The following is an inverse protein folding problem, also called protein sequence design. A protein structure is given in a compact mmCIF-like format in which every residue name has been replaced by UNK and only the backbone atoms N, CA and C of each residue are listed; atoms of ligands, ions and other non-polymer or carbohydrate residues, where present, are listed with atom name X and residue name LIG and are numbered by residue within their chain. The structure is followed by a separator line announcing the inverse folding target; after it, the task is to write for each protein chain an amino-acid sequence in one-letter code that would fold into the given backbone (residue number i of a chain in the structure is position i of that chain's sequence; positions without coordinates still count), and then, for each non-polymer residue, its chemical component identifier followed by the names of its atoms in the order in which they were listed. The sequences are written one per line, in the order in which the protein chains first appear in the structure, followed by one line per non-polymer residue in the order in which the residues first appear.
data_IF_015521525216
#
_entry.id   IF_015521525216
#
_cell.length_a   1.000
_cell.length_b   1.000
_cell.length_c   1.000
_cell.angle_alpha   90.00
_cell.angle_beta   90.00
_cell.angle_gamma   90.00
#
_symmetry.space_group_name_H-M   'P 1'
#
loop_
_entity.id
_entity.type
_entity.pdbx_description
1 polymer ?
#
# COMPACT_ATOMS: atom_id res chain seq x y z
N UNK A 1 -51.33 19.53 -7.71
CA UNK A 1 -53.01 19.08 -7.57
C UNK A 1 -53.76 18.68 -6.44
N UNK A 2 -52.94 17.59 -5.66
CA UNK A 2 -53.15 17.50 -4.23
C UNK A 2 -53.17 18.63 -2.92
N UNK A 3 -52.77 19.11 -2.94
CA UNK A 3 -52.30 20.01 -2.01
C UNK A 3 -51.48 19.49 -0.82
N UNK A 4 -51.12 18.26 -1.22
CA UNK A 4 -50.49 17.82 0.03
C UNK A 4 -48.87 17.89 -0.42
N UNK A 5 -47.98 18.62 -1.35
CA UNK A 5 -46.54 18.70 -1.56
C UNK A 5 -45.99 18.79 -0.10
N UNK A 6 -46.58 19.79 0.42
CA UNK A 6 -45.68 20.42 1.85
C UNK A 6 -45.37 19.26 2.92
N UNK A 7 -46.60 18.58 2.68
CA UNK A 7 -46.82 17.55 3.99
C UNK A 7 -45.59 16.11 3.48
N UNK A 8 -45.65 15.92 2.03
CA UNK A 8 -44.66 15.38 1.78
C UNK A 8 -43.69 14.83 1.83
N UNK A 9 -43.14 16.34 1.50
CA UNK A 9 -41.71 17.34 1.91
C UNK A 9 -41.49 16.89 3.05
N UNK A 10 -42.18 17.80 3.71
CA UNK A 10 -41.82 17.40 5.35
C UNK A 10 -41.53 16.17 5.70
N UNK A 11 -42.25 15.28 5.68
CA UNK A 11 -42.19 13.30 5.63
C UNK A 11 -40.98 13.03 5.43
N UNK A 12 -40.29 13.29 4.36
CA UNK A 12 -39.48 12.71 3.75
C UNK A 12 -38.12 13.77 4.44
N UNK A 13 -37.86 15.13 4.82
CA UNK A 13 -36.55 15.84 5.59
C UNK A 13 -37.33 15.40 6.88
N UNK A 14 -38.12 14.72 7.13
CA UNK A 14 -38.66 14.57 8.75
C UNK A 14 -37.53 13.27 8.97
N UNK A 15 -36.99 12.34 8.00
CA UNK A 15 -36.25 11.09 7.96
C UNK A 15 -35.00 11.43 7.13
N UNK A 16 -34.31 12.52 7.28
CA UNK A 16 -33.36 12.66 6.53
C UNK A 16 -31.98 11.89 7.02
N UNK A 17 -32.20 11.55 8.59
CA UNK A 17 -30.95 11.03 8.86
C UNK A 17 -31.05 9.66 8.85
N UNK A 18 -32.52 9.07 8.45
CA UNK A 18 -32.17 7.27 8.02
C UNK A 18 -32.57 7.01 6.53
N UNK A 19 -33.23 7.97 5.42
CA UNK A 19 -32.78 8.14 3.78
C UNK A 19 -32.31 8.68 3.43
N UNK A 20 -32.02 9.82 3.46
CA UNK A 20 -31.55 10.84 2.53
C UNK A 20 -30.04 10.62 2.89
N UNK A 21 -29.72 10.39 4.16
CA UNK A 21 -28.51 10.21 4.13
C UNK A 21 -27.57 9.57 3.36
N UNK A 22 -27.79 8.25 2.44
CA UNK A 22 -27.43 7.52 1.59
C UNK A 22 -27.41 8.10 0.05
N UNK A 23 -28.67 9.24 -0.11
CA UNK A 23 -28.50 9.90 -1.59
C UNK A 23 -28.08 11.92 -1.46
N UNK A 24 -27.70 11.98 -0.42
CA UNK A 24 -27.28 13.48 -0.03
C UNK A 24 -26.24 13.50 0.92
N UNK A 25 -24.88 14.51 0.36
CA UNK A 25 -24.07 14.78 1.34
C UNK A 25 -24.37 15.53 2.64
N UNK A 26 -23.17 15.87 3.40
CA UNK A 26 -23.50 16.58 4.48
C UNK A 26 -23.07 17.94 3.85
N UNK A 27 -23.93 19.57 4.09
CA UNK A 27 -24.25 20.26 3.34
C UNK A 27 -24.65 20.24 2.67
N UNK A 28 -25.73 19.28 2.01
CA UNK A 28 -26.88 19.68 0.91
C UNK A 28 -27.74 20.19 1.60
N UNK A 29 -28.85 20.92 0.91
CA UNK A 29 -30.27 21.63 1.54
C UNK A 29 -30.78 20.84 2.25
N UNK A 30 -31.01 19.84 1.65
CA UNK A 30 -32.19 18.71 2.00
C UNK A 30 -31.23 18.12 3.80
N UNK A 31 -30.24 17.99 3.77
CA UNK A 31 -29.59 17.26 5.09
C UNK A 31 -29.55 18.58 6.09
N UNK A 32 -29.50 19.84 5.75
CA UNK A 32 -29.56 20.91 6.35
C UNK A 32 -30.65 21.90 7.36
N UNK A 33 -30.81 22.68 7.71
CA UNK A 33 -32.44 23.36 8.58
C UNK A 33 -32.84 23.72 7.46
N UNK A 34 -32.50 24.45 6.07
CA UNK A 34 -32.95 24.59 5.17
C UNK A 34 -33.98 23.95 4.14
N UNK A 35 -33.66 22.71 4.66
CA UNK A 35 -35.03 21.95 4.36
C UNK A 35 -36.39 22.29 4.84
N UNK A 36 -36.36 22.35 5.80
CA UNK A 36 -37.27 22.68 6.85
C UNK A 36 -37.91 24.25 6.34
N UNK A 37 -36.80 25.35 6.01
CA UNK A 37 -37.52 26.23 5.96
C UNK A 37 -38.45 26.42 4.55
N UNK A 38 -37.37 25.03 3.64
CA UNK A 38 -38.79 24.76 2.46
C UNK A 38 -39.75 24.11 2.92
N UNK A 39 -40.09 23.20 3.18
CA UNK A 39 -41.11 22.78 3.61
C UNK A 39 -42.20 23.75 4.18
N UNK A 40 -41.40 24.59 4.47
CA UNK A 40 -42.47 25.62 5.51
C UNK A 40 -42.97 26.45 4.65
N UNK A 41 -42.40 27.24 3.19
CA UNK A 41 -42.47 28.06 2.27
C UNK A 41 -43.51 27.16 1.06
N UNK A 42 -43.24 25.82 0.93
CA UNK A 42 -44.24 25.04 0.11
C UNK A 42 -46.10 25.07 0.58
N UNK A 43 -45.60 25.26 2.09
CA UNK A 43 -47.33 25.54 2.87
C UNK A 43 -48.43 26.64 2.23
N UNK A 44 -47.28 27.50 1.66
CA UNK A 44 -48.17 28.61 1.27
C UNK A 44 -49.04 28.13 -0.07
N UNK A 45 -48.37 27.37 -0.85
CA UNK A 45 -48.81 26.53 -2.04
C UNK A 45 -50.10 26.01 -2.27
N UNK A 46 -50.61 25.37 -1.19
CA UNK A 46 -51.75 24.99 -0.38
C UNK A 46 -52.78 25.67 -0.92
N UNK A 47 -53.21 27.12 -1.25
CA UNK A 47 -54.08 28.21 -1.39
C UNK A 47 -54.07 28.42 -2.94
N UNK A 48 -53.07 27.73 -3.71
CA UNK A 48 -52.87 28.06 -4.87
C UNK A 48 -54.07 26.98 -5.95
N UNK A 49 -54.91 27.04 -6.59
CA UNK A 49 -55.72 26.30 -7.20
C UNK A 49 -54.74 25.81 -8.72
N UNK A 50 -54.18 24.79 -8.81
CA UNK A 50 -53.05 24.60 -9.35
C UNK A 50 -53.83 23.01 -10.67
N UNK A 51 -54.95 23.40 -11.72
CA UNK A 51 -55.33 22.33 -12.46
C UNK A 51 -54.02 21.99 -13.57
N UNK A 52 -53.15 21.77 -13.33
CA UNK A 52 -52.02 21.37 -14.62
C UNK A 52 -52.94 19.65 -14.80
N UNK A 53 -53.11 19.76 -16.61
CA UNK A 53 -53.66 18.61 -17.47
C UNK A 53 -52.86 17.66 -17.68
N UNK A 54 -51.83 16.87 -16.64
CA UNK A 54 -50.98 15.78 -16.77
C UNK A 54 -52.49 14.78 -17.97
N UNK A 55 -51.82 14.87 -19.38
CA UNK A 55 -52.42 13.72 -20.29
C UNK A 55 -51.45 12.88 -19.97
N UNK A 56 -51.44 11.90 -20.36
CA UNK A 56 -50.52 10.48 -20.58
C UNK A 56 -49.25 11.13 -21.21
N UNK A 57 -48.72 12.47 -21.76
CA UNK A 57 -47.40 12.77 -21.72
C UNK A 57 -46.42 12.33 -21.33
N UNK A 58 -45.65 12.08 -21.98
CA UNK A 58 -43.90 11.57 -21.48
C UNK A 58 -43.36 12.41 -21.04
N UNK A 59 -43.54 12.63 -19.48
CA UNK A 59 -42.75 14.10 -18.60
C UNK A 59 -41.30 14.09 -19.26
N UNK A 60 -40.49 12.86 -20.10
CA UNK A 60 -38.86 13.46 -20.31
C UNK A 60 -38.78 14.19 -21.24
N UNK A 61 -39.82 14.58 -21.89
CA UNK A 61 -39.64 16.01 -23.32
C UNK A 61 -40.18 17.10 -22.31
N UNK A 62 -39.53 18.34 -22.71
CA UNK A 62 -40.22 19.73 -21.87
C UNK A 62 -41.56 20.09 -22.92
N UNK A 63 -42.49 20.54 -21.75
CA UNK A 63 -44.06 20.90 -22.06
C UNK A 63 -43.76 21.31 -23.32
N UNK A 64 -44.66 20.95 -24.70
CA UNK A 64 -44.80 21.35 -25.66
C UNK A 64 -45.00 22.51 -25.95
N UNK A 65 -44.95 23.69 -26.88
CA UNK A 65 -45.24 24.96 -27.00
C UNK A 65 -46.47 25.32 -27.19
N UNK A 66 -47.30 25.87 -25.60
CA UNK A 66 -48.69 26.32 -25.89
C UNK A 66 -49.10 27.17 -27.04
N UNK A 67 -49.74 27.24 -28.37
CA UNK A 67 -50.44 27.87 -29.09
C UNK A 67 -52.00 28.64 -28.56
N UNK A 68 -51.06 30.09 -27.53
CA UNK A 68 -52.42 31.13 -27.40
C UNK A 68 -52.64 31.47 -28.49
N UNK A 69 -52.61 31.35 -29.78
CA UNK A 69 -52.82 32.08 -31.19
C UNK A 69 -54.35 32.31 -31.14
N UNK A 70 -55.05 31.23 -31.08
CA UNK A 70 -56.55 31.08 -30.94
C UNK A 70 -57.44 31.77 -29.78
N UNK A 71 -57.06 32.08 -29.00
CA UNK A 71 -57.20 32.97 -27.60
C UNK A 71 -56.82 34.52 -27.68
N UNK A 72 -55.71 35.04 -28.70
CA UNK A 72 -55.00 35.76 -28.89
C UNK A 72 -55.45 36.40 -30.32
N UNK A 73 -56.72 36.00 -31.09
CA UNK A 73 -56.81 36.99 -32.13
C UNK A 73 -57.95 37.72 -31.59
N UNK A 74 -57.18 38.63 -31.86
CA UNK A 74 -57.91 39.98 -31.42
C UNK A 74 -58.77 40.43 -32.76
N UNK A 75 -59.98 40.60 -31.86
CA UNK A 75 -61.32 40.65 -33.10
C UNK A 75 -60.80 42.28 -33.59
N UNK A 76 -59.48 42.24 -34.58
CA UNK A 76 -59.32 43.94 -35.25
C UNK A 76 -60.27 43.15 -36.82
N UNK A 77 -61.54 44.39 -36.44
CA UNK A 77 -62.03 44.92 -37.32
C UNK A 77 -62.17 45.01 -39.07
N UNK A 78 -62.37 44.36 -40.07
CA UNK A 78 -62.42 44.51 -41.57
C UNK A 78 -61.53 45.58 -42.11
N UNK A 79 -60.51 44.90 -42.56
CA UNK A 79 -59.01 45.79 -43.40
C UNK A 79 -60.21 46.51 -44.27
N UNK A 80 -60.48 47.83 -43.86
CA UNK A 80 -60.93 49.17 -44.81
C UNK A 80 -59.06 49.69 -45.26
N UNK A 81 -58.64 49.53 -46.56
CA UNK A 81 -57.34 50.21 -47.38
C UNK A 81 -57.54 51.44 -46.81
N UNK A 82 -56.54 51.91 -46.22
CA UNK A 82 -56.62 53.63 -46.12
C UNK A 82 -55.85 54.61 -46.85
N UNK A 83 -56.43 55.34 -47.79
CA UNK A 83 -56.23 56.17 -48.87
C UNK A 83 -54.81 56.75 -48.74
N UNK A 84 -54.00 56.71 -49.47
CA UNK A 84 -52.54 56.78 -48.93
C UNK A 84 -52.25 58.09 -48.96
N UNK A 85 -53.24 59.56 -48.45
CA UNK A 85 -52.87 60.68 -47.93
C UNK A 85 -52.78 61.26 -46.40
N UNK A 86 -53.77 60.08 -45.43
CA UNK A 86 -54.00 60.58 -44.61
C UNK A 86 -52.70 60.34 -43.23
N UNK A 87 -52.59 61.64 -42.60
CA UNK A 87 -51.54 61.49 -40.87
C UNK A 87 -51.55 60.36 -40.53
N UNK A 88 -52.65 59.78 -40.60
CA UNK A 88 -52.63 58.29 -39.53
C UNK A 88 -52.38 57.20 -40.62
N UNK A 89 -51.91 56.97 -41.71
CA UNK A 89 -51.05 56.18 -42.71
C UNK A 89 -49.60 55.98 -42.27
N UNK A 90 -49.28 57.57 -42.43
CA UNK A 90 -47.56 57.72 -41.92
C UNK A 90 -47.39 57.22 -40.89
N UNK A 91 -48.38 57.31 -39.90
CA UNK A 91 -47.72 57.45 -38.15
C UNK A 91 -47.87 55.74 -38.10
N UNK A 92 -49.42 54.94 -38.68
CA UNK A 92 -48.83 53.05 -38.35
C UNK A 92 -47.62 53.17 -39.45
N UNK A 93 -46.91 53.76 -40.86
CA UNK A 93 -46.09 53.39 -41.22
C UNK A 93 -44.76 53.29 -40.90
N UNK A 94 -44.47 54.94 -39.45
CA UNK A 94 -43.57 54.85 -38.90
C UNK A 94 -43.76 53.74 -38.03
N UNK A 95 -44.80 53.26 -37.45
CA UNK A 95 -44.64 52.23 -35.84
C UNK A 95 -43.79 50.84 -36.35
N UNK A 96 -44.46 50.72 -38.05
CA UNK A 96 -43.69 49.26 -38.72
C UNK A 96 -42.33 49.11 -38.61
N UNK A 97 -41.80 50.21 -39.32
CA UNK A 97 -41.11 50.79 -39.70
C UNK A 97 -39.91 50.42 -38.26
N UNK A 98 -40.27 50.92 -36.76
CA UNK A 98 -39.88 50.52 -36.15
C UNK A 98 -39.50 49.41 -35.42
N UNK A 99 -40.39 48.75 -35.38
CA UNK A 99 -40.79 47.38 -35.44
C UNK A 99 -39.88 46.27 -36.11
N UNK A 100 -39.92 47.06 -37.12
CA UNK A 100 -38.60 46.09 -38.65
C UNK A 100 -37.36 46.56 -37.95
N UNK A 101 -36.98 47.71 -37.42
CA UNK A 101 -35.60 47.58 -36.97
C UNK A 101 -35.59 47.18 -35.81
N UNK A 102 -35.93 46.96 -34.85
CA UNK A 102 -36.20 46.34 -33.50
C UNK A 102 -35.52 44.54 -34.04
N UNK A 103 -36.87 44.31 -34.77
CA UNK A 103 -36.33 42.78 -35.20
C UNK A 103 -34.79 42.27 -35.76
N UNK A 104 -34.34 43.42 -36.72
CA UNK A 104 -33.47 43.44 -37.47
C UNK A 104 -32.07 43.38 -36.57
N UNK A 105 -32.54 44.50 -35.28
CA UNK A 105 -31.49 44.77 -34.08
C UNK A 105 -31.11 42.98 -33.65
N UNK A 106 -32.53 42.91 -33.18
CA UNK A 106 -32.88 41.22 -32.44
C UNK A 106 -32.22 40.30 -33.42
N UNK A 107 -32.30 39.97 -34.60
CA UNK A 107 -31.47 39.35 -34.98
C UNK A 107 -30.31 39.38 -35.31
N UNK A 108 -29.60 40.24 -35.56
CA UNK A 108 -28.73 40.58 -35.55
C UNK A 108 -27.68 40.35 -34.54
N UNK A 109 -28.39 40.01 -32.83
CA UNK A 109 -27.59 40.04 -31.79
C UNK A 109 -27.69 38.72 -31.77
N UNK A 110 -29.05 37.85 -32.05
CA UNK A 110 -29.06 36.31 -32.27
C UNK A 110 -28.27 36.02 -33.32
N UNK A 111 -27.59 35.98 -34.22
CA UNK A 111 -26.73 35.78 -34.71
C UNK A 111 -25.43 36.04 -34.44
N UNK A 112 -24.90 36.97 -34.03
CA UNK A 112 -24.09 36.99 -33.20
C UNK A 112 -23.80 36.01 -31.85
N UNK A 113 -24.86 35.60 -31.17
CA UNK A 113 -24.77 34.66 -29.75
C UNK A 113 -24.29 33.51 -30.79
N UNK A 114 -25.35 32.94 -31.92
CA UNK A 114 -25.10 31.68 -32.39
C UNK A 114 -23.63 31.47 -32.89
N UNK A 115 -22.95 32.50 -33.66
CA UNK A 115 -21.42 32.27 -33.58
C UNK A 115 -20.71 32.50 -32.24
N UNK A 116 -20.80 33.17 -30.98
CA UNK A 116 -20.03 32.78 -30.49
C UNK A 116 -19.87 31.57 -29.66
N UNK A 117 -21.43 30.94 -29.80
CA UNK A 117 -21.67 29.32 -29.01
C UNK A 117 -20.99 28.56 -29.87
N UNK A 118 -21.22 28.99 -31.60
CA UNK A 118 -20.32 27.57 -32.32
C UNK A 118 -18.87 27.88 -32.18
N UNK A 119 -18.29 28.97 -31.59
CA UNK A 119 -16.77 29.04 -31.70
C UNK A 119 -16.30 28.18 -30.09
N UNK A 120 -16.92 28.46 -29.43
CA UNK A 120 -17.35 27.65 -27.61
C UNK A 120 -17.75 26.29 -27.80
N UNK A 121 -18.41 25.79 -28.95
CA UNK A 121 -18.42 24.40 -29.34
C UNK A 121 -17.30 23.47 -29.77
N UNK A 122 -16.74 24.65 -31.19
CA UNK A 122 -15.59 24.07 -31.35
C UNK A 122 -14.01 24.01 -30.62
N UNK A 123 -14.18 25.08 -29.80
CA UNK A 123 -13.01 24.88 -28.63
C UNK A 123 -12.99 24.00 -27.76
N UNK A 124 -14.35 23.52 -27.61
CA UNK A 124 -15.39 22.31 -26.27
C UNK A 124 -14.65 21.06 -27.32
N UNK A 125 -14.99 20.93 -28.07
CA UNK A 125 -14.59 19.56 -28.99
C UNK A 125 -13.38 19.85 -29.38
N UNK A 126 -12.05 20.54 -29.38
CA UNK A 126 -10.70 20.44 -29.80
C UNK A 126 -10.26 20.11 -28.53
N UNK A 127 -10.36 20.63 -27.76
CA UNK A 127 -9.97 20.23 -25.74
C UNK A 127 -10.34 18.82 -26.04
N UNK A 128 -11.67 18.77 -25.92
CA UNK A 128 -12.29 17.29 -25.80
C UNK A 128 -11.58 16.17 -27.16
N UNK A 129 -11.14 16.67 -28.29
CA UNK A 129 -10.35 15.49 -28.73
C UNK A 129 -8.68 15.43 -28.17
N UNK A 130 -8.37 16.18 -27.70
CA UNK A 130 -6.76 16.39 -27.52
C UNK A 130 -6.72 15.44 -25.60
N UNK A 131 -7.83 15.73 -25.10
CA UNK A 131 -7.69 15.54 -23.70
C UNK A 131 -8.41 13.51 -23.78
N UNK A 132 -8.57 13.31 -24.99
CA UNK A 132 -8.71 11.70 -25.87
C UNK A 132 -6.98 11.12 -25.88
N UNK A 133 -6.34 11.75 -26.70
CA UNK A 133 -5.54 11.47 -26.82
C UNK A 133 -4.63 10.96 -25.73
N UNK A 134 -4.07 12.26 -25.07
CA UNK A 134 -3.43 12.15 -24.01
C UNK A 134 -3.89 11.28 -22.76
N UNK A 135 -4.92 10.85 -23.00
CA UNK A 135 -5.83 9.70 -21.91
C UNK A 135 -5.35 8.48 -22.93
N UNK A 136 -5.00 8.33 -24.17
CA UNK A 136 -4.65 7.15 -24.36
C UNK A 136 -3.28 7.01 -24.61
N UNK A 137 -2.26 8.02 -25.15
CA UNK A 137 -1.00 7.95 -24.54
C UNK A 137 -0.64 7.81 -22.72
N UNK A 138 -1.13 8.17 -21.92
CA UNK A 138 -1.27 7.90 -20.46
C UNK A 138 -1.60 6.27 -20.20
N UNK A 139 -2.29 5.97 -20.79
CA UNK A 139 -3.13 4.48 -20.99
C UNK A 139 -1.67 3.44 -21.28
N UNK A 140 -0.81 3.89 -22.30
CA UNK A 140 0.11 3.25 -23.27
C UNK A 140 1.17 3.26 -21.98
N UNK A 141 1.73 4.35 -21.87
CA UNK A 141 2.69 4.54 -20.35
C UNK A 141 2.49 4.06 -19.29
N UNK A 142 1.51 3.93 -18.64
CA UNK A 142 0.81 2.83 -17.70
C UNK A 142 0.87 1.37 -18.05
N UNK A 143 0.82 1.19 -19.39
CA UNK A 143 1.16 -0.79 -19.56
C UNK A 143 2.48 -0.62 -19.28
N UNK A 144 3.01 0.11 -19.91
CA UNK A 144 4.54 -0.09 -20.43
C UNK A 144 5.66 -0.25 -18.38
N UNK A 145 4.72 0.75 -17.87
CA UNK A 145 5.33 0.87 -16.50
C UNK A 145 4.76 -0.48 -16.07
N UNK A 146 3.61 -0.76 -16.19
CA UNK A 146 3.45 -2.12 -15.46
C UNK A 146 3.85 -3.66 -15.83
N UNK A 147 4.19 -3.42 -17.22
CA UNK A 147 5.48 -4.28 -17.54
C UNK A 147 6.91 -4.36 -17.13
N UNK A 148 7.38 -3.07 -17.12
CA UNK A 148 9.07 -3.24 -16.65
C UNK A 148 8.90 -3.51 -15.07
N UNK A 149 7.69 -3.19 -13.86
CA UNK A 149 7.48 -3.39 -12.52
C UNK A 149 7.31 -5.14 -12.59
N UNK A 150 6.87 -5.71 -13.54
CA UNK A 150 6.76 -7.22 -14.05
C UNK A 150 7.64 -7.65 -14.01
N UNK A 151 8.85 -6.94 -14.55
CA UNK A 151 10.04 -7.75 -15.43
C UNK A 151 10.96 -7.85 -13.70
N UNK A 152 11.09 -6.43 -13.30
CA UNK A 152 11.57 -5.86 -12.06
C UNK A 152 11.54 -7.01 -10.79
N UNK A 153 10.06 -7.09 -10.77
CA UNK A 153 9.75 -8.33 -10.08
C UNK A 153 9.76 -9.55 -10.02
N UNK A 154 10.51 -10.15 -11.48
CA UNK A 154 10.96 -11.01 -11.62
C UNK A 154 12.33 -11.40 -11.26
N UNK A 155 13.12 -10.67 -11.93
CA UNK A 155 14.49 -10.34 -11.48
C UNK A 155 14.86 -10.54 -10.24
N UNK A 156 13.88 -9.70 -9.31
CA UNK A 156 14.43 -9.89 -8.06
C UNK A 156 14.33 -10.85 -7.35
N UNK A 157 13.03 -11.52 -7.93
CA UNK A 157 12.63 -12.85 -7.08
C UNK A 157 13.91 -14.16 -7.60
N UNK A 158 13.98 -14.15 -8.67
CA UNK A 158 15.51 -14.94 -9.46
C UNK A 158 16.61 -14.62 -8.27
N UNK A 159 16.65 -13.43 -7.99
CA UNK A 159 18.00 -13.23 -7.29
C UNK A 159 18.18 -13.75 -6.16
N UNK A 160 16.54 -13.13 -5.49
CA UNK A 160 16.29 -14.31 -4.05
C UNK A 160 16.51 -15.56 -3.71
N UNK A 161 15.80 -16.04 -4.82
CA UNK A 161 16.46 -17.77 -4.75
C UNK A 161 17.72 -17.93 -5.21
N UNK A 162 18.14 -17.61 -5.84
CA UNK A 162 19.92 -17.43 -5.87
C UNK A 162 20.78 -17.02 -4.94
N UNK A 163 20.50 -16.38 -4.24
CA UNK A 163 21.06 -16.10 -3.42
C UNK A 163 20.71 -17.00 -1.82
N UNK A 164 19.47 -17.40 -2.10
CA UNK A 164 18.77 -18.42 -0.71
C UNK A 164 19.36 -20.20 -1.60
N UNK A 165 19.93 -20.08 -2.28
CA UNK A 165 20.34 -21.28 -3.01
C UNK A 165 22.27 -21.30 -2.17
N UNK A 166 22.70 -20.32 -2.75
CA UNK A 166 23.81 -20.05 -2.51
C UNK A 166 24.15 -20.15 -1.12
N UNK A 167 23.08 -19.33 -0.38
CA UNK A 167 22.90 -19.71 1.42
C UNK A 167 23.13 -21.36 1.84
N UNK A 168 22.11 -21.95 1.05
CA UNK A 168 21.64 -23.39 1.55
C UNK A 168 23.02 -24.40 0.76
N UNK A 169 23.65 -24.10 -0.24
CA UNK A 169 24.72 -24.60 -0.68
C UNK A 169 25.90 -24.22 0.96
N UNK A 170 26.28 -23.23 1.21
CA UNK A 170 27.35 -22.63 2.23
C UNK A 170 26.51 -23.62 3.23
N UNK A 171 25.78 -23.54 3.80
CA UNK A 171 24.94 -24.33 5.00
C UNK A 171 25.65 -25.46 4.83
N UNK A 172 25.26 -26.54 4.07
CA UNK A 172 25.81 -27.91 3.26
C UNK A 172 27.13 -27.90 3.48
N UNK A 173 27.89 -27.07 3.18
CA UNK A 173 28.83 -27.33 3.23
C UNK A 173 29.80 -27.37 4.51
N UNK A 174 28.93 -26.41 5.42
CA UNK A 174 29.80 -26.14 6.78
C UNK A 174 29.10 -27.51 7.78
N UNK A 175 27.84 -27.90 7.55
CA UNK A 175 27.32 -29.03 7.77
C UNK A 175 28.53 -30.37 7.96
N UNK A 176 28.92 -30.46 6.64
CA UNK A 176 30.13 -31.77 6.08
C UNK A 176 31.31 -31.62 6.74
N UNK A 177 31.73 -30.59 7.48
CA UNK A 177 32.98 -30.04 7.90
C UNK A 177 32.91 -30.31 9.55
N UNK A 178 31.35 -29.95 9.87
CA UNK A 178 31.57 -29.98 11.48
C UNK A 178 31.57 -31.18 12.05
N UNK A 179 31.41 -32.35 11.42
CA UNK A 179 31.48 -33.73 12.26
C UNK A 179 33.30 -34.11 12.07
N UNK A 180 33.32 -33.91 10.86
CA UNK A 180 35.18 -34.17 11.09
C UNK A 180 36.00 -33.29 11.94
N UNK A 181 35.28 -31.84 11.85
CA UNK A 181 35.92 -30.88 12.94
C UNK A 181 35.95 -31.79 14.24
N UNK A 182 34.75 -31.41 14.77
CA UNK A 182 34.34 -32.67 16.16
C UNK A 182 35.24 -33.78 16.17
N UNK A 183 35.61 -34.39 15.08
CA UNK A 183 36.24 -36.05 15.23
C UNK A 183 37.62 -35.49 15.69
N UNK A 184 38.82 -35.02 14.86
CA UNK A 184 39.43 -33.88 14.97
C UNK A 184 40.18 -33.52 16.28
N UNK A 185 39.03 -32.72 16.88
CA UNK A 185 39.45 -32.23 18.56
C UNK A 185 38.89 -33.33 19.29
N UNK A 186 38.49 -34.66 19.24
CA UNK A 186 38.37 -35.42 20.11
C UNK A 186 39.17 -36.62 20.23
N UNK A 187 39.70 -36.57 19.05
CA UNK A 187 40.53 -37.17 18.93
C UNK A 187 42.22 -36.80 19.28
N UNK A 188 42.80 -35.05 19.30
CA UNK A 188 43.16 -34.43 19.78
C UNK A 188 43.38 -34.67 21.35
N UNK A 189 42.20 -34.07 22.08
CA UNK A 189 41.68 -34.18 23.17
C UNK A 189 42.38 -35.66 23.56
N UNK A 190 41.62 -36.96 23.16
CA UNK A 190 42.00 -37.89 23.46
C UNK A 190 43.51 -38.70 23.26
N UNK A 191 44.21 -38.20 22.50
CA UNK A 191 45.47 -38.25 22.27
C UNK A 191 46.18 -37.88 23.45
N UNK A 192 45.84 -36.52 23.69
CA UNK A 192 46.49 -35.69 24.98
C UNK A 192 46.62 -36.39 26.03
N UNK A 193 44.78 -37.00 26.59
CA UNK A 193 44.71 -37.90 27.62
C UNK A 193 45.54 -39.13 27.91
N UNK A 194 45.68 -39.64 26.81
CA UNK A 194 47.22 -41.21 26.24
C UNK A 194 48.45 -40.47 26.80
N UNK A 195 49.10 -39.17 26.25
CA UNK A 195 49.78 -39.11 26.40
C UNK A 195 50.44 -38.65 28.04
N UNK A 196 49.15 -38.21 29.31
CA UNK A 196 49.15 -37.29 30.33
C UNK A 196 49.02 -38.90 31.08
N UNK A 197 48.51 -39.85 30.60
CA UNK A 197 48.05 -41.26 31.47
C UNK A 197 49.39 -41.95 31.55
N UNK A 198 50.30 -42.04 30.14
CA UNK A 198 51.63 -42.38 30.05
C UNK A 198 52.77 -41.45 30.86
N UNK A 199 52.53 -40.58 31.29
CA UNK A 199 53.67 -39.82 32.26
C UNK A 199 52.97 -40.37 33.85
N UNK A 200 51.56 -40.30 34.13
CA UNK A 200 51.22 -40.92 35.27
C UNK A 200 51.86 -42.13 35.81
N UNK A 201 51.36 -43.19 34.82
CA UNK A 201 51.96 -44.30 35.06
C UNK A 201 53.35 -45.06 35.17
N UNK A 202 54.31 -43.86 34.61
CA UNK A 202 55.36 -43.77 34.41
C UNK A 202 56.46 -44.18 35.83
N UNK A 203 57.23 -45.07 36.43
CA UNK A 203 56.98 -44.83 37.83
C UNK A 203 58.05 -43.78 38.04
N UNK A 204 58.59 -43.05 38.99
CA UNK A 204 59.80 -41.90 39.19
C UNK A 204 60.58 -42.78 39.08
N UNK A 205 61.81 -42.32 38.82
CA UNK A 205 63.93 -42.34 38.51
C UNK A 205 63.89 -42.11 38.96
N UNK A 206 64.54 -42.46 40.79
CA UNK A 206 65.56 -41.97 41.43
C UNK A 206 66.23 -41.07 40.60
N UNK A 207 67.27 -39.60 40.91
CA UNK A 207 67.94 -38.87 40.86
C UNK A 207 67.37 -38.03 39.64
N UNK A 208 67.40 -37.02 39.64
CA UNK A 208 67.89 -36.11 38.70
C UNK A 208 68.83 -35.43 37.24
N UNK A 209 68.51 -35.44 36.44
CA UNK A 209 69.18 -34.49 35.01
C UNK A 209 68.94 -34.44 33.69
N UNK A 210 68.22 -34.37 32.77
CA UNK A 210 67.40 -33.63 31.65
C UNK A 210 66.46 -34.65 30.94
N UNK A 211 65.34 -33.33 30.66
CA UNK A 211 64.20 -33.95 29.67
C UNK A 211 65.18 -34.44 28.39
N UNK A 212 64.37 -35.98 28.26
CA UNK A 212 65.03 -35.84 26.55
C UNK A 212 64.74 -34.87 25.83
N UNK A 213 64.94 -34.79 24.54
CA UNK A 213 64.76 -33.78 23.48
C UNK A 213 63.56 -34.26 22.89
N UNK A 214 63.00 -35.28 23.22
CA UNK A 214 61.78 -35.91 22.85
C UNK A 214 60.34 -35.42 23.34
N UNK A 215 60.58 -35.07 25.21
CA UNK A 215 59.97 -34.79 26.00
C UNK A 215 59.59 -33.51 26.01
N UNK A 216 60.60 -32.97 25.47
CA UNK A 216 60.14 -31.10 25.64
C UNK A 216 59.96 -30.34 24.38
N UNK A 217 59.95 -31.54 22.82
CA UNK A 217 59.39 -31.55 21.75
C UNK A 217 58.02 -31.96 21.93
N UNK A 218 57.69 -32.83 22.51
CA UNK A 218 56.17 -33.20 22.86
C UNK A 218 55.60 -32.58 23.86
N UNK A 219 55.95 -31.55 24.65
CA UNK A 219 55.16 -30.72 25.82
C UNK A 219 54.94 -29.37 24.92
N UNK A 220 56.14 -28.90 24.00
CA UNK A 220 56.15 -27.71 23.24
C UNK A 220 55.10 -28.13 21.83
N UNK A 221 54.47 -28.86 21.44
CA UNK A 221 53.75 -29.27 20.26
C UNK A 221 52.54 -29.73 20.78
N UNK A 222 52.38 -30.11 22.42
CA UNK A 222 51.02 -29.86 22.57
C UNK A 222 50.74 -28.52 23.19
N UNK A 223 51.48 -27.84 23.89
CA UNK A 223 51.26 -27.22 24.03
C UNK A 223 51.12 -25.62 22.65
N UNK A 224 51.22 -25.85 21.58
CA UNK A 224 51.58 -25.59 20.71
C UNK A 224 49.76 -25.98 19.70
N UNK A 225 49.44 -26.96 20.00
CA UNK A 225 48.65 -27.24 19.33
C UNK A 225 46.90 -27.01 20.31
N UNK A 226 47.50 -26.54 21.57
CA UNK A 226 46.07 -25.81 22.66
C UNK A 226 45.84 -24.64 22.34
N UNK A 227 47.11 -23.77 22.05
CA UNK A 227 47.53 -22.52 21.32
C UNK A 227 46.64 -22.27 20.40
N UNK A 228 46.98 -23.08 18.67
CA UNK A 228 46.65 -23.03 17.93
C UNK A 228 44.99 -23.16 17.82
N UNK A 229 44.29 -24.31 18.75
CA UNK A 229 43.13 -24.70 18.95
C UNK A 229 42.20 -23.49 19.39
N UNK A 230 42.79 -22.69 20.72
CA UNK A 230 42.17 -21.23 21.30
C UNK A 230 42.32 -20.68 19.93
N UNK A 231 43.38 -20.36 19.28
CA UNK A 231 43.51 -19.41 18.31
C UNK A 231 42.35 -19.34 17.33
N UNK A 232 41.86 -20.84 16.64
CA UNK A 232 40.76 -21.36 16.17
C UNK A 232 39.83 -20.78 16.29
N UNK A 233 39.36 -20.89 17.39
CA UNK A 233 38.01 -20.47 18.07
C UNK A 233 37.72 -19.00 17.89
N UNK A 234 39.08 -18.40 18.69
CA UNK A 234 38.98 -16.72 19.15
C UNK A 234 38.94 -16.15 18.11
N UNK A 235 39.47 -16.58 16.59
CA UNK A 235 39.66 -15.89 15.40
C UNK A 235 38.94 -16.52 14.27
N UNK A 236 37.75 -17.53 14.74
CA UNK A 236 36.57 -17.57 13.95
C UNK A 236 35.14 -16.36 14.27
N UNK A 237 35.31 -15.05 14.49
CA UNK A 237 34.15 -14.44 14.43
C UNK A 237 33.61 -14.13 12.85
N UNK A 238 33.99 -14.57 11.72
CA UNK A 238 33.50 -14.48 10.51
C UNK A 238 32.43 -15.98 10.15
N UNK A 239 32.83 -16.82 10.84
CA UNK A 239 31.74 -17.85 10.70
C UNK A 239 30.63 -17.75 11.59
N UNK A 240 30.41 -17.03 12.33
CA UNK A 240 29.14 -16.90 14.05
C UNK A 240 28.51 -15.82 13.47
N UNK A 241 27.99 -15.32 12.27
CA UNK A 241 27.17 -14.42 11.91
C UNK A 241 25.62 -14.97 11.57
N UNK A 242 25.71 -16.41 11.57
CA UNK A 242 24.24 -16.92 11.01
C UNK A 242 23.38 -17.96 12.08
N UNK A 243 23.77 -17.98 13.35
CA UNK A 243 22.74 -17.71 14.22
C UNK A 243 22.73 -17.60 15.86
N UNK A 244 21.88 -17.20 16.47
CA UNK A 244 22.20 -16.63 17.89
C UNK A 244 21.78 -17.78 18.89
N UNK A 245 21.34 -18.47 18.26
CA UNK A 245 20.68 -19.57 19.44
C UNK A 245 21.81 -20.57 19.68
N UNK A 246 22.63 -20.80 18.73
CA UNK A 246 24.19 -22.00 18.74
C UNK A 246 25.04 -21.39 19.31
N UNK A 247 25.42 -19.73 19.67
CA UNK A 247 26.10 -19.07 20.54
C UNK A 247 25.65 -19.36 22.06
N UNK A 248 24.23 -18.96 22.28
CA UNK A 248 23.92 -19.59 23.70
C UNK A 248 24.15 -20.63 24.10
N UNK A 249 23.89 -21.36 23.45
CA UNK A 249 24.39 -23.52 23.91
C UNK A 249 25.54 -23.59 23.64
N UNK A 250 26.38 -23.13 23.23
CA UNK A 250 28.09 -23.04 23.35
C UNK A 250 28.73 -22.29 24.14
N UNK A 251 28.27 -21.11 24.67
CA UNK A 251 28.79 -20.31 25.56
C UNK A 251 28.92 -21.26 27.18
N UNK A 252 27.34 -21.79 27.11
CA UNK A 252 26.87 -22.26 28.52
C UNK A 252 27.25 -23.70 28.65
N UNK A 253 27.96 -24.44 27.84
CA UNK A 253 28.36 -25.64 27.86
C UNK A 253 29.77 -25.57 28.64
N UNK A 254 30.84 -25.18 28.03
CA UNK A 254 32.20 -25.28 28.66
C UNK A 254 32.20 -25.48 29.95
N UNK A 255 31.53 -24.42 30.69
CA UNK A 255 32.15 -24.65 32.04
C UNK A 255 31.83 -25.21 33.07
N UNK A 256 30.36 -25.97 32.59
CA UNK A 256 29.84 -27.09 33.29
C UNK A 256 31.01 -28.85 32.98
N UNK A 257 31.21 -28.77 31.89
CA UNK A 257 31.99 -29.73 31.15
C UNK A 257 33.24 -30.08 31.94
N UNK A 258 33.82 -28.46 31.76
CA UNK A 258 35.30 -28.28 32.34
C UNK A 258 35.43 -27.96 33.86
N UNK A 259 34.03 -27.66 34.52
CA UNK A 259 33.96 -28.62 35.95
C UNK A 259 33.71 -29.63 36.49
N UNK A 260 33.06 -30.34 35.72
CA UNK A 260 32.61 -31.95 35.82
C UNK A 260 33.75 -32.83 35.22
N UNK A 261 34.40 -32.76 34.34
CA UNK A 261 35.85 -33.20 34.44
C UNK A 261 36.92 -32.75 34.98
N UNK A 262 37.21 -31.61 35.71
CA UNK A 262 38.16 -31.47 36.74
C UNK A 262 38.03 -31.90 37.42
N UNK A 263 36.69 -31.86 38.59
CA UNK A 263 36.36 -32.99 39.25
C UNK A 263 36.70 -34.17 39.47
N UNK A 264 36.23 -35.14 38.07
CA UNK A 264 36.37 -35.99 37.78
C UNK A 264 37.99 -36.40 37.76
N UNK A 265 38.50 -36.01 37.59
CA UNK A 265 40.33 -36.00 37.23
C UNK A 265 40.90 -35.48 38.22
N UNK A 266 40.70 -34.69 39.21
CA UNK A 266 40.89 -34.48 40.76
C UNK A 266 40.43 -35.65 41.76
N UNK A 267 39.55 -35.97 41.17
CA UNK A 267 39.00 -36.88 42.14
C UNK A 267 39.98 -38.71 41.56
N UNK A 268 39.94 -38.88 40.46
CA UNK A 268 40.91 -39.99 40.01
C UNK A 268 41.95 -39.84 40.59
N UNK A 269 42.75 -38.65 40.33
CA UNK A 269 44.36 -38.48 40.89
C UNK A 269 44.38 -39.04 42.43
N UNK A 270 43.29 -38.61 43.29
CA UNK A 270 43.65 -38.79 44.48
C UNK A 270 42.92 -40.30 44.97
N UNK A 271 41.96 -40.75 43.99
CA UNK A 271 41.93 -42.20 44.50
C UNK A 271 43.47 -43.25 43.83
N UNK A 272 43.97 -42.41 42.98
CA UNK A 272 45.30 -43.40 42.61
C UNK A 272 46.24 -43.50 43.51
N UNK A 273 46.66 -41.79 43.72
CA UNK A 273 47.39 -41.52 45.17
C UNK A 273 46.95 -42.27 46.15
N UNK A 274 45.96 -42.66 46.83
CA UNK A 274 45.83 -43.61 47.84
C UNK A 274 46.10 -44.84 47.54
N UNK A 275 46.17 -45.18 45.90
CA UNK A 275 46.38 -46.95 45.85
C UNK A 275 47.61 -46.91 46.02
N UNK A 276 48.10 -45.55 45.26
CA UNK A 276 49.95 -45.87 45.28
C UNK A 276 50.47 -45.81 46.75
N UNK A 277 49.80 -45.30 47.68
CA UNK A 277 50.01 -44.91 49.39
C UNK A 277 50.00 -46.47 50.12
N UNK A 278 49.04 -47.03 49.43
CA UNK A 278 48.49 -48.27 49.57
C UNK A 278 49.86 -49.39 49.72
N UNK A 279 49.79 -49.68 48.40
CA UNK A 279 51.06 -50.17 47.60
C UNK A 279 52.41 -49.97 47.99
N UNK A 280 52.81 -48.91 48.51
CA UNK A 280 54.10 -48.50 48.96
C UNK A 280 54.59 -48.86 50.66
N UNK A 281 53.27 -48.87 51.17
CA UNK A 281 53.34 -49.19 52.76
C UNK A 281 52.89 -50.43 53.07
N UNK A 282 52.47 -51.59 52.24
CA UNK A 282 52.10 -52.65 52.05
C UNK A 282 53.57 -53.89 51.75
#
# INVERSE_FOLDING_TARGET
MQKTLADYFKLIIEKKDDILCEFYERGAIMMEDEGMVIAGLLVGLNVIDCNLCIKEEDLDQPMGVIDFSLYLRDNKVPMEMPDSESAEGKSKMATILDQKNYLEELNRHLNATVTNLQQKLEGVQTTNALMKEDLAIAKNTILTLQEENATVKKEKDILLNDHKRQLEFLFSLSLSHSPLLWFLFFLSFFLWFLFFLSLSLSPPPVSFICPSPLLSFLLSLSLSLSLSLVYFFYLSPLLFSLSPLLWFIFSSFPLLFSCFFFSLVSSLISFLSILLHIYLFS
#
